data_IF_032082124387
#
_entry.id   IF_032082124387
#
_cell.length_a   1.000
_cell.length_b   1.000
_cell.length_c   1.000
_cell.angle_alpha   90.00
_cell.angle_beta   90.00
_cell.angle_gamma   90.00
#
_symmetry.space_group_name_H-M   'P 1'
#
loop_
_entity.id
_entity.type
_entity.pdbx_description
1 polymer ?
#
# COMPACT_ATOMS: atom_id res chain seq x y z
N UNK A 1 9.72 -5.29 -6.15
CA UNK A 1 8.18 -5.03 -6.47
C UNK A 1 7.80 -3.88 -5.94
N UNK A 2 6.19 -3.54 -6.97
CA UNK A 2 5.69 -2.50 -6.98
C UNK A 2 4.01 -2.37 -6.52
N UNK A 3 3.45 -1.96 -5.86
CA UNK A 3 2.20 -1.68 -5.74
C UNK A 3 1.96 -0.41 -5.14
N UNK A 4 1.00 0.70 -5.59
CA UNK A 4 0.53 1.55 -5.48
C UNK A 4 -1.65 1.33 -5.43
N UNK A 5 -1.73 2.00 -4.30
CA UNK A 5 -3.35 1.81 -4.18
C UNK A 5 -3.63 3.33 -4.00
N UNK A 6 -4.70 3.96 -4.32
CA UNK A 6 -5.24 5.27 -4.27
C UNK A 6 -7.15 5.10 -3.60
N UNK A 7 -7.43 5.68 -2.71
CA UNK A 7 -8.53 5.80 -2.08
C UNK A 7 -9.67 6.77 -2.60
N UNK A 8 -11.02 6.30 -2.50
CA UNK A 8 -12.02 6.96 -3.42
C UNK A 8 -12.26 8.23 -2.17
N UNK A 9 -13.25 8.99 -2.69
CA UNK A 9 -13.70 10.46 -1.77
C UNK A 9 -14.13 9.94 -0.59
N UNK A 10 -14.14 10.22 1.07
CA UNK A 10 -14.38 10.10 1.48
C UNK A 10 -14.33 8.90 2.91
N UNK A 11 -12.52 8.76 2.60
CA UNK A 11 -11.80 7.91 3.40
C UNK A 11 -11.23 8.83 4.36
N UNK A 12 -11.12 8.42 5.33
CA UNK A 12 -10.65 9.11 6.88
C UNK A 12 -9.05 9.13 6.94
N UNK A 13 -8.43 8.25 6.04
CA UNK A 13 -7.11 8.13 5.80
C UNK A 13 -6.24 7.03 4.71
N UNK A 14 -4.92 6.60 5.05
CA UNK A 14 -4.55 5.21 4.15
C UNK A 14 -4.51 4.27 4.72
N UNK A 15 -4.71 3.90 6.19
CA UNK A 15 -4.84 2.42 6.78
C UNK A 15 -5.23 1.56 6.34
N UNK A 16 -6.66 1.85 5.35
CA UNK A 16 -7.34 0.56 5.27
C UNK A 16 -6.55 0.14 3.69
N UNK A 17 -6.01 1.24 2.69
CA UNK A 17 -5.24 0.79 1.42
C UNK A 17 -3.88 0.16 1.79
N UNK A 18 -3.51 0.59 3.02
CA UNK A 18 -1.92 0.19 3.88
C UNK A 18 -1.67 -1.60 3.74
N UNK A 19 -3.39 -1.76 4.77
CA UNK A 19 -3.15 -2.96 5.07
C UNK A 19 -3.46 -4.00 3.87
N UNK A 20 -4.40 -3.23 3.00
CA UNK A 20 -5.03 -4.34 1.84
C UNK A 20 -3.20 -4.33 0.60
N UNK A 21 -2.36 -3.30 0.78
CA UNK A 21 -1.44 -3.11 0.14
C UNK A 21 -0.64 -4.19 0.55
N UNK A 22 -0.52 -4.23 2.07
CA UNK A 22 0.02 -5.42 2.52
C UNK A 22 0.13 -7.08 2.67
N UNK A 23 -1.35 -7.04 2.56
CA UNK A 23 -1.77 -8.72 2.41
C UNK A 23 -1.83 -8.48 0.92
N UNK A 24 -1.82 -8.12 -0.02
CA UNK A 24 -1.53 -7.99 -1.34
C UNK A 24 -0.28 -8.88 -1.86
N UNK A 25 0.48 -7.60 -1.63
CA UNK A 25 2.19 -8.04 -1.45
C UNK A 25 2.66 -9.12 -1.08
N UNK A 26 2.65 -9.50 0.19
CA UNK A 26 2.47 -10.81 1.36
C UNK A 26 1.63 -11.94 0.20
N UNK A 27 0.65 -12.28 -0.08
CA UNK A 27 0.01 -13.34 -0.95
C UNK A 27 0.80 -13.48 -2.45
N UNK A 28 1.33 -12.45 -2.90
CA UNK A 28 1.97 -12.30 -4.04
C UNK A 28 3.81 -13.30 -3.80
N UNK A 29 4.45 -13.09 -2.35
CA UNK A 29 5.38 -13.58 -2.37
C UNK A 29 5.24 -14.92 -1.57
N UNK A 30 4.23 -15.24 -0.83
CA UNK A 30 3.96 -17.03 -0.42
C UNK A 30 3.91 -17.43 -1.77
N UNK A 31 2.65 -17.12 -2.91
CA UNK A 31 2.19 -17.84 -4.04
C UNK A 31 3.74 -18.00 -4.56
N UNK A 32 5.08 -17.74 -4.46
CA UNK A 32 6.60 -18.07 -4.43
C UNK A 32 7.19 -18.95 -3.70
N UNK A 33 6.53 -19.19 -2.35
CA UNK A 33 7.21 -19.83 -1.48
C UNK A 33 8.11 -19.13 -0.80
N UNK A 34 7.88 -18.15 -0.56
CA UNK A 34 8.62 -16.77 -0.05
C UNK A 34 7.83 -15.75 0.49
N UNK A 35 8.83 -15.15 1.74
CA UNK A 35 8.51 -14.60 2.57
C UNK A 35 8.18 -12.86 2.20
N UNK A 36 7.57 -12.17 2.91
CA UNK A 36 7.28 -10.51 2.48
C UNK A 36 8.62 -9.61 2.92
N UNK A 37 9.15 -9.21 2.65
CA UNK A 37 10.00 -8.10 2.87
C UNK A 37 9.39 -6.56 2.46
N UNK A 38 9.37 -5.53 3.13
CA UNK A 38 9.02 -4.28 2.77
C UNK A 38 10.74 -3.54 2.60
N UNK A 39 10.71 -3.19 1.07
CA UNK A 39 11.31 -2.10 1.09
C UNK A 39 11.50 -0.17 1.19
N UNK A 40 9.91 -0.01 0.95
CA UNK A 40 10.04 1.12 1.02
C UNK A 40 8.43 0.92 1.23
N UNK A 41 7.55 1.83 2.19
CA UNK A 41 6.46 2.35 2.31
C UNK A 41 6.16 4.05 2.05
N UNK A 42 5.73 4.15 1.06
CA UNK A 42 5.11 5.83 0.87
C UNK A 42 3.75 5.93 1.22
N UNK A 43 3.21 6.97 2.41
CA UNK A 43 1.82 7.38 2.70
C UNK A 43 1.78 8.88 2.10
N UNK A 44 1.03 9.77 1.65
CA UNK A 44 -0.04 10.92 1.62
C UNK A 44 -0.36 10.50 2.76
N UNK A 45 -0.02 11.37 3.90
CA UNK A 45 -0.79 12.21 4.95
C UNK A 45 -1.40 13.27 4.57
N UNK A 46 -2.75 13.79 4.92
CA UNK A 46 -3.33 14.79 4.50
C UNK A 46 -2.82 15.93 5.10
N UNK A 47 -3.85 17.36 4.60
CA UNK A 47 -4.82 17.28 4.55
C UNK A 47 -5.46 16.55 3.10
N UNK A 48 -6.59 16.01 3.01
CA UNK A 48 -7.14 15.40 2.05
C UNK A 48 -7.83 16.16 1.11
N UNK A 49 -7.42 17.82 1.43
CA UNK A 49 -8.12 19.21 0.64
C UNK A 49 -8.13 18.99 -1.14
N UNK A 50 -9.04 19.45 -1.64
CA UNK A 50 -9.18 19.58 -2.99
C UNK A 50 -8.73 18.49 -3.91
N UNK A 51 -9.17 17.44 -3.64
CA UNK A 51 -9.40 15.77 -4.60
C UNK A 51 -7.87 15.79 -4.61
N UNK A 52 -6.98 15.67 -3.66
CA UNK A 52 -5.96 14.93 -2.97
C UNK A 52 -6.54 13.78 -1.89
N UNK A 53 -6.54 12.58 -2.63
CA UNK A 53 -6.77 11.35 -2.03
C UNK A 53 -5.70 10.65 -1.18
N UNK A 54 -5.70 9.54 -0.06
CA UNK A 54 -4.90 8.59 0.52
C UNK A 54 -4.37 7.63 -0.97
N UNK A 55 -3.31 7.71 -0.58
CA UNK A 55 -2.75 6.90 -1.69
C UNK A 55 -1.21 6.11 -1.06
N UNK A 56 -0.74 5.29 -0.88
CA UNK A 56 0.47 4.11 -0.68
C UNK A 56 0.87 3.86 -1.91
N UNK A 57 2.36 3.81 -1.54
CA UNK A 57 2.86 3.11 -2.38
C UNK A 57 4.01 2.11 -2.06
N UNK A 58 3.90 1.00 -2.34
CA UNK A 58 4.60 0.29 -1.62
C UNK A 58 5.71 -0.54 -2.58
N UNK A 59 6.94 -0.53 -2.48
CA UNK A 59 8.28 -1.29 -2.78
C UNK A 59 8.65 -2.31 -1.50
N UNK A 60 8.82 -3.88 -2.82
CA UNK A 60 9.14 -4.90 -1.64
C UNK A 60 9.56 -5.90 -2.79
N UNK A 61 10.36 -6.81 -1.41
CA UNK A 61 10.94 -8.03 -2.15
C UNK A 61 10.45 -9.24 -1.43
N UNK A 62 10.42 -10.39 -2.52
CA UNK A 62 9.98 -11.67 -1.78
C UNK A 62 11.33 -12.51 -1.46
N UNK A 63 11.69 -12.87 -0.11
CA UNK A 63 12.93 -13.14 -0.16
C UNK A 63 12.71 -14.99 0.77
#
# INVERSE_FOLDING_TARGET
MFIAKQAATGFPGTGGIKTESLKESSGYCMLQGKSLKVVELKENEGPFILGKYPRVELTFLCE
#
